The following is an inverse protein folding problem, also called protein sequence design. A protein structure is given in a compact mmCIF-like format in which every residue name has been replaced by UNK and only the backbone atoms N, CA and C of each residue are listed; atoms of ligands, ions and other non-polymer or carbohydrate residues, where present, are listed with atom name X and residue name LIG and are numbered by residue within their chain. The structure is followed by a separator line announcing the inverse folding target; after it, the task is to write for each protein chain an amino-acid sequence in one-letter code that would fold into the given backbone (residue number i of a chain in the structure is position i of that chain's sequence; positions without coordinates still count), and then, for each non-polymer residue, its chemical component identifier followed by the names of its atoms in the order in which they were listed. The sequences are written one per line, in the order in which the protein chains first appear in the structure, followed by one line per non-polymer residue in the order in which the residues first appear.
data_IF_206690864168
#
_entry.id   IF_206690864168
#
_cell.length_a   1.000
_cell.length_b   1.000
_cell.length_c   1.000
_cell.angle_alpha   90.00
_cell.angle_beta   90.00
_cell.angle_gamma   90.00
#
_symmetry.space_group_name_H-M   'P 1'
#
loop_
_entity.id
_entity.type
_entity.pdbx_description
1 polymer ?
#
# COMPACT_ATOMS: atom_id res chain seq x y z
N UNK A 1 11.69 23.02 20.25
CA UNK A 1 12.12 23.76 19.97
C UNK A 1 12.72 24.83 20.49
N UNK A 2 14.11 24.85 20.45
CA UNK A 2 14.69 26.06 21.61
C UNK A 2 14.89 27.09 20.76
N UNK A 3 13.71 27.79 21.59
CA UNK A 3 13.93 29.69 21.22
C UNK A 3 14.85 30.21 21.15
N UNK A 4 15.85 30.82 20.29
CA UNK A 4 17.16 31.39 20.06
C UNK A 4 16.33 32.41 20.78
N UNK A 5 16.86 33.39 22.08
CA UNK A 5 16.85 34.51 22.77
C UNK A 5 16.15 35.66 22.00
N UNK A 6 16.88 35.56 21.08
CA UNK A 6 17.05 36.89 19.76
C UNK A 6 16.11 36.85 19.11
N UNK A 7 14.89 35.98 19.15
CA UNK A 7 14.66 35.49 17.90
C UNK A 7 12.84 36.75 17.97
N UNK A 8 13.27 37.30 16.53
CA UNK A 8 12.25 38.75 16.18
C UNK A 8 11.12 38.25 16.07
N UNK A 9 9.98 38.74 16.05
CA UNK A 9 9.15 39.10 15.58
C UNK A 9 8.77 39.12 13.77
N UNK A 10 9.73 38.77 12.87
CA UNK A 10 10.22 39.27 12.24
C UNK A 10 10.05 38.36 10.87
N UNK A 11 9.69 38.45 9.61
CA UNK A 11 9.78 37.55 8.05
C UNK A 11 11.25 37.01 7.60
N UNK A 12 12.09 38.11 8.44
CA UNK A 12 13.97 37.75 8.42
C UNK A 12 14.10 36.37 7.89
N UNK A 13 14.89 36.12 7.02
CA UNK A 13 15.22 34.36 6.55
C UNK A 13 15.98 34.36 7.42
N UNK A 14 16.82 34.64 8.24
CA UNK A 14 17.81 34.34 9.07
C UNK A 14 18.02 34.48 10.57
N UNK A 15 16.74 35.49 11.44
CA UNK A 15 16.85 36.38 12.41
C UNK A 15 15.51 36.07 12.90
N UNK A 16 14.57 36.08 11.53
CA UNK A 16 13.00 36.21 12.36
C UNK A 16 12.25 34.48 12.61
N UNK A 17 10.93 34.76 13.45
CA UNK A 17 10.18 33.81 13.78
C UNK A 17 9.80 32.76 12.90
N UNK A 18 9.43 33.76 11.81
CA UNK A 18 8.81 33.93 10.39
C UNK A 18 9.49 33.87 9.24
N UNK A 19 10.95 33.59 9.21
CA UNK A 19 11.97 33.32 8.12
C UNK A 19 11.71 32.30 7.21
N UNK A 20 10.75 31.49 7.55
CA UNK A 20 9.98 30.48 6.13
C UNK A 20 8.40 30.81 5.89
N UNK A 21 8.24 32.30 5.98
CA UNK A 21 7.20 33.10 5.17
C UNK A 21 7.89 34.08 4.06
N UNK A 22 9.16 34.01 4.42
CA UNK A 22 9.39 34.65 2.94
C UNK A 22 9.17 34.37 1.51
N UNK A 23 8.12 35.38 0.42
CA UNK A 23 7.71 34.57 -0.81
C UNK A 23 8.97 33.91 -1.74
N UNK A 24 9.83 34.24 -1.83
CA UNK A 24 11.11 33.78 -2.50
C UNK A 24 11.38 31.88 -1.92
N UNK A 25 11.79 31.67 -0.48
CA UNK A 25 11.70 30.69 -0.33
C UNK A 25 10.45 29.67 -0.28
N UNK A 26 9.11 30.41 0.08
CA UNK A 26 8.12 29.27 -0.33
C UNK A 26 7.91 28.89 -1.41
N UNK A 27 7.60 29.76 -2.48
CA UNK A 27 7.89 29.66 -4.07
C UNK A 27 8.71 28.24 -4.16
N UNK A 28 10.02 28.42 -3.55
CA UNK A 28 11.00 27.25 -4.50
C UNK A 28 10.58 25.92 -3.29
N UNK A 29 10.55 26.19 -2.05
CA UNK A 29 10.57 24.60 -1.19
C UNK A 29 9.35 24.38 -1.45
N UNK A 30 8.23 25.21 -1.22
CA UNK A 30 6.66 24.25 -1.24
C UNK A 30 6.53 24.07 -2.77
N UNK A 31 6.27 25.25 -3.17
CA UNK A 31 5.98 25.19 -5.06
C UNK A 31 7.13 23.82 -5.61
N UNK A 32 8.79 24.22 -5.61
CA UNK A 32 9.21 22.97 -6.09
C UNK A 32 9.16 21.54 -5.32
N UNK A 33 9.96 21.61 -4.41
CA UNK A 33 10.16 20.14 -3.43
C UNK A 33 8.35 19.58 -3.39
N UNK A 34 7.34 20.54 -2.53
CA UNK A 34 5.89 20.17 -2.44
C UNK A 34 5.34 19.56 -3.07
N UNK A 35 5.05 20.45 -4.26
CA UNK A 35 4.51 20.19 -5.48
C UNK A 35 5.20 19.15 -5.97
N UNK A 36 6.75 19.01 -6.47
CA UNK A 36 6.92 17.71 -7.10
C UNK A 36 6.53 16.56 -6.40
N UNK A 37 7.20 16.51 -4.89
CA UNK A 37 7.05 15.15 -3.86
C UNK A 37 5.85 15.13 -3.54
N UNK A 38 4.84 15.87 -3.99
CA UNK A 38 2.85 15.39 -4.05
C UNK A 38 2.92 14.76 -5.15
N UNK A 39 2.88 15.51 -6.19
CA UNK A 39 2.04 15.16 -7.19
C UNK A 39 2.54 14.26 -8.16
N UNK A 40 4.53 13.97 -8.16
CA UNK A 40 4.54 12.46 -8.84
C UNK A 40 5.28 11.56 -7.64
N UNK A 41 5.26 11.44 -6.04
CA UNK A 41 5.66 10.69 -5.23
C UNK A 41 3.89 10.19 -5.14
N UNK A 42 3.06 11.01 -4.42
CA UNK A 42 1.78 10.30 -3.89
C UNK A 42 0.28 10.65 -4.91
N UNK A 43 0.46 11.44 -5.52
CA UNK A 43 -1.04 11.31 -6.49
C UNK A 43 -0.56 10.89 -7.88
N UNK A 44 0.70 10.83 -8.26
CA UNK A 44 0.43 10.25 -10.06
C UNK A 44 1.35 8.95 -9.61
N UNK A 45 2.35 9.15 -8.94
CA UNK A 45 3.23 7.47 -9.43
C UNK A 45 2.75 6.77 -8.29
N UNK A 46 2.01 6.35 -7.66
CA UNK A 46 1.39 6.06 -6.46
C UNK A 46 0.13 5.21 -7.35
N UNK A 47 -0.71 6.13 -8.00
CA UNK A 47 -2.03 5.42 -8.25
C UNK A 47 -1.35 5.35 -9.88
N UNK A 48 -0.41 5.29 -10.63
CA UNK A 48 0.07 4.59 -11.68
C UNK A 48 0.60 3.26 -10.88
N UNK A 49 1.22 3.05 -10.30
CA UNK A 49 2.01 1.68 -9.44
C UNK A 49 0.87 0.94 -9.27
N UNK A 50 -0.17 1.26 -8.70
CA UNK A 50 -1.55 0.41 -8.28
C UNK A 50 -2.39 -0.10 -9.49
N UNK A 51 -2.32 0.59 -10.91
CA UNK A 51 -2.86 0.07 -11.94
C UNK A 51 -1.69 -1.31 -12.96
N UNK A 52 -0.43 -1.34 -12.34
CA UNK A 52 0.08 -2.15 -12.76
C UNK A 52 0.55 -3.24 -12.14
N UNK A 53 0.90 -2.58 -11.05
CA UNK A 53 0.71 -4.06 -9.81
C UNK A 53 0.15 -3.87 -8.33
N UNK A 54 0.19 -5.03 -8.17
CA UNK A 54 -0.93 -5.68 -7.10
C UNK A 54 -0.83 -4.41 -5.27
N UNK A 55 -1.52 -3.62 -5.18
CA UNK A 55 -1.70 -2.87 -3.40
C UNK A 55 -0.31 -3.43 -3.19
N UNK A 56 0.02 -4.79 -2.73
CA UNK A 56 1.03 -5.49 -1.74
C UNK A 56 2.69 -5.24 -2.29
N UNK A 57 2.49 -4.60 -3.36
CA UNK A 57 3.83 -4.61 -3.70
C UNK A 57 4.26 -3.16 -3.90
N UNK A 58 3.17 -2.55 -4.22
CA UNK A 58 3.31 -0.98 -4.03
C UNK A 58 3.47 -1.05 -2.46
N UNK A 59 2.96 -1.29 -1.39
CA UNK A 59 3.05 -1.17 0.38
C UNK A 59 4.73 -1.83 0.65
N UNK A 60 5.00 -2.83 -0.14
CA UNK A 60 6.19 -3.10 0.19
C UNK A 60 7.33 -2.13 -0.81
N UNK A 61 7.03 -1.36 -1.39
CA UNK A 61 8.16 -0.16 -1.83
C UNK A 61 7.73 0.74 -1.23
N UNK A 62 6.71 1.48 -0.55
CA UNK A 62 7.21 2.32 0.02
C UNK A 62 8.01 2.20 1.54
N UNK A 63 7.91 1.17 2.01
CA UNK A 63 8.93 0.47 3.18
C UNK A 63 9.98 0.61 2.77
N UNK A 64 10.41 0.98 1.52
CA UNK A 64 11.66 0.77 1.15
C UNK A 64 12.31 2.50 0.83
N UNK A 65 10.82 2.86 0.92
CA UNK A 65 11.11 4.67 0.55
C UNK A 65 12.29 5.40 1.44
N UNK A 66 12.57 5.17 3.02
CA UNK A 66 13.16 5.46 3.90
C UNK A 66 14.40 5.26 3.37
N UNK A 67 14.70 4.29 3.27
CA UNK A 67 16.14 3.26 2.68
C UNK A 67 16.78 4.58 1.52
N UNK A 68 16.33 4.37 0.75
CA UNK A 68 16.40 5.20 -0.54
C UNK A 68 16.26 6.57 -0.42
N UNK A 69 15.40 6.90 0.34
CA UNK A 69 15.92 8.69 0.96
C UNK A 69 17.36 8.54 1.32
N UNK A 70 17.65 7.80 2.82
CA UNK A 70 18.54 7.99 3.33
C UNK A 70 19.60 7.88 2.16
N UNK A 71 19.90 6.84 1.77
CA UNK A 71 20.84 6.94 0.74
C UNK A 71 20.99 7.85 -0.38
N UNK A 72 19.80 8.21 -1.02
CA UNK A 72 20.44 9.45 -1.73
C UNK A 72 20.57 10.55 -1.17
N UNK A 73 20.04 10.84 0.11
CA UNK A 73 20.33 12.34 0.91
C UNK A 73 21.98 12.11 1.29
N UNK A 74 22.66 10.82 1.60
CA UNK A 74 23.73 10.76 1.53
C UNK A 74 24.64 10.94 0.56
N UNK A 75 24.02 10.27 -0.63
CA UNK A 75 25.06 11.16 -2.26
C UNK A 75 24.78 12.25 -2.35
N UNK A 76 23.64 12.87 -2.01
CA UNK A 76 23.82 14.51 -2.22
C UNK A 76 24.21 15.14 -1.56
N UNK A 77 24.98 14.61 -0.72
CA UNK A 77 25.61 14.85 0.58
C UNK A 77 24.72 16.16 1.76
N UNK A 78 23.27 15.72 1.62
CA UNK A 78 21.90 16.63 2.13
C UNK A 78 22.27 16.35 3.68
N UNK A 79 22.58 14.29 3.83
CA UNK A 79 22.63 13.80 5.10
C UNK A 79 23.95 13.32 5.37
N UNK A 80 23.58 12.64 6.45
CA UNK A 80 24.97 11.86 7.18
C UNK A 80 24.49 10.14 6.90
N UNK A 81 25.92 9.45 7.30
CA UNK A 81 26.10 7.82 6.66
C UNK A 81 24.82 7.52 7.92
N UNK A 82 23.76 6.38 7.95
CA UNK A 82 22.70 5.85 8.38
C UNK A 82 23.40 5.35 9.81
N UNK A 83 23.10 5.38 11.16
CA UNK A 83 23.62 4.89 12.19
C UNK A 83 23.09 3.22 12.28
N UNK A 84 23.72 2.86 13.02
CA UNK A 84 23.31 1.55 13.34
C UNK A 84 21.91 0.96 13.52
N UNK A 85 21.31 1.58 14.30
CA UNK A 85 20.12 1.38 14.55
C UNK A 85 19.04 1.15 13.31
N UNK A 86 19.92 2.17 12.42
CA UNK A 86 18.80 2.37 11.04
C UNK A 86 19.84 1.36 10.03
N UNK A 87 20.53 0.76 10.49
CA UNK A 87 20.72 -0.35 9.63
C UNK A 87 20.14 -1.53 9.80
N UNK A 88 20.16 -2.18 11.13
CA UNK A 88 18.84 -3.30 11.64
C UNK A 88 17.28 -2.43 11.56
N UNK A 89 17.15 -1.85 11.64
CA UNK A 89 15.87 -1.47 11.02
C UNK A 89 15.73 -1.70 9.42
N UNK A 90 16.36 -1.39 8.50
CA UNK A 90 16.76 -1.42 6.94
C UNK A 90 16.60 -3.14 6.92
N UNK A 91 17.75 -3.87 7.75
CA UNK A 91 17.50 -5.64 7.89
C UNK A 91 15.89 -6.32 7.42
N UNK A 92 15.73 -5.80 8.95
CA UNK A 92 14.09 -6.25 9.72
C UNK A 92 13.20 -6.02 8.35
N UNK A 93 12.80 -4.71 7.95
CA UNK A 93 12.44 -4.37 6.69
C UNK A 93 12.58 -5.75 5.45
N UNK A 94 13.67 -5.84 5.09
CA UNK A 94 13.99 -6.37 3.83
C UNK A 94 13.25 -8.19 4.57
N UNK A 95 13.56 -8.39 5.80
CA UNK A 95 12.90 -9.82 6.35
C UNK A 95 11.66 -9.91 5.71
N UNK A 96 10.97 -9.08 6.63
CA UNK A 96 9.44 -8.59 6.88
C UNK A 96 9.13 -8.66 5.05
N UNK A 97 9.09 -7.76 3.85
CA UNK A 97 8.91 -7.83 2.79
C UNK A 97 9.54 -9.28 2.53
N UNK A 98 10.10 -10.12 2.45
CA UNK A 98 10.62 -11.84 2.06
C UNK A 98 9.22 -12.32 2.50
N UNK A 99 9.01 -12.06 3.72
CA UNK A 99 7.67 -13.28 4.30
C UNK A 99 6.32 -12.70 3.70
N UNK A 100 6.48 -11.38 3.41
CA UNK A 100 5.17 -10.92 3.25
C UNK A 100 5.08 -11.36 1.75
N UNK A 101 5.95 -11.37 0.81
CA UNK A 101 5.97 -11.70 -0.76
C UNK A 101 5.38 -13.54 -0.71
N UNK A 102 6.28 -14.05 0.03
CA UNK A 102 5.83 -15.56 0.04
C UNK A 102 4.22 -16.01 0.47
N UNK A 103 3.93 -15.14 1.60
CA UNK A 103 2.25 -15.59 1.78
C UNK A 103 1.31 -14.51 0.50
N UNK A 104 2.04 -13.52 -0.24
CA UNK A 104 1.49 -12.87 -1.34
C UNK A 104 1.28 -14.15 -2.52
N UNK A 105 2.23 -15.25 -2.53
CA UNK A 105 2.34 -16.06 -3.87
C UNK A 105 1.49 -17.28 -3.36
N UNK A 106 0.94 -17.81 -1.87
CA UNK A 106 0.22 -18.54 -1.38
C UNK A 106 -1.06 -18.12 -2.00
N UNK A 107 -1.44 -17.15 -1.60
CA UNK A 107 -2.86 -16.41 -1.74
C UNK A 107 -3.07 -16.15 -3.12
N UNK A 108 -2.42 -16.17 -3.94
CA UNK A 108 -2.89 -15.71 -5.50
C UNK A 108 -2.59 -17.45 -5.95
N UNK A 109 -1.97 -18.34 -5.81
CA UNK A 109 -1.89 -19.99 -5.77
C UNK A 109 -3.50 -20.03 -5.81
N UNK A 110 -3.64 -20.35 -4.37
CA UNK A 110 -5.22 -20.40 -3.94
C UNK A 110 -6.43 -19.83 -4.80
N UNK A 111 -6.22 -18.13 -5.14
CA UNK A 111 -7.17 -17.66 -6.14
C UNK A 111 -7.37 -18.06 -7.40
N UNK A 112 -5.99 -18.97 -7.96
CA UNK A 112 -5.92 -19.40 -9.49
C UNK A 112 -6.29 -20.89 -9.73
N UNK A 113 -6.41 -21.90 -8.42
CA UNK A 113 -6.44 -22.91 -8.16
C UNK A 113 -8.18 -23.07 -8.05
N UNK A 114 -9.00 -22.05 -7.69
CA UNK A 114 -10.18 -21.94 -7.14
C UNK A 114 -11.09 -21.36 -8.68
N UNK A 115 -10.10 -20.15 -9.43
CA UNK A 115 -10.73 -19.88 -10.57
C UNK A 115 -10.37 -21.21 -11.79
N UNK A 116 -9.52 -21.65 -11.87
CA UNK A 116 -9.67 -23.48 -12.28
C UNK A 116 -10.55 -24.02 -12.09
N UNK A 117 -10.78 -25.12 -11.02
CA UNK A 117 -12.04 -25.18 -10.42
C UNK A 117 -13.46 -24.83 -10.83
N UNK A 118 -13.72 -23.37 -10.93
CA UNK A 118 -14.95 -23.05 -11.33
C UNK A 118 -15.34 -23.40 -12.77
N UNK A 119 -13.94 -23.57 -13.46
CA UNK A 119 -13.54 -23.04 -15.07
C UNK A 119 -14.65 -24.30 -15.69
N UNK A 120 -13.90 -25.54 -15.02
CA UNK A 120 -13.75 -27.23 -15.08
C UNK A 120 -15.80 -27.37 -14.33
N UNK A 121 -15.86 -27.21 -13.38
CA UNK A 121 -17.50 -27.45 -13.41
C UNK A 121 -18.46 -26.65 -13.71
N UNK A 122 -17.99 -25.08 -14.60
CA UNK A 122 -18.84 -24.60 -15.83
C UNK A 122 -19.08 -25.68 -16.97
N UNK A 123 -17.85 -26.33 -16.99
CA UNK A 123 -17.74 -27.13 -18.65
C UNK A 123 -18.75 -28.30 -18.35
N UNK A 124 -18.74 -29.15 -16.71
CA UNK A 124 -19.32 -29.81 -16.62
C UNK A 124 -20.71 -29.61 -16.72
N UNK A 125 -21.46 -28.55 -16.39
CA UNK A 125 -22.48 -28.30 -16.19
C UNK A 125 -23.22 -27.91 -17.58
N UNK A 126 -22.50 -27.42 -18.68
CA UNK A 126 -22.99 -26.99 -19.69
C UNK A 126 -22.88 -28.65 -20.59
N UNK A 127 -22.75 -29.62 -20.06
CA UNK A 127 -22.73 -30.87 -20.47
C UNK A 127 -23.55 -31.53 -20.06
N UNK A 128 -24.73 -30.96 -19.24
CA UNK A 128 -25.69 -31.47 -18.75
C UNK A 128 -26.73 -31.34 -18.89
N UNK A 129 -27.92 -31.77 -18.49
CA UNK A 129 -29.28 -31.23 -19.25
C UNK A 129 -29.93 -30.74 -18.45
N UNK A 130 -31.13 -29.48 -18.61
CA UNK A 130 -31.48 -28.30 -17.92
C UNK A 130 -31.94 -28.94 -16.51
N UNK A 131 -32.57 -29.95 -16.07
CA UNK A 131 -33.19 -30.26 -14.97
C UNK A 131 -31.62 -30.86 -14.30
N UNK A 132 -31.05 -31.54 -14.42
CA UNK A 132 -30.03 -31.82 -14.16
C UNK A 132 -28.96 -30.64 -13.07
N UNK A 133 -28.82 -30.07 -14.19
CA UNK A 133 -28.51 -28.14 -13.85
C UNK A 133 -29.25 -27.39 -12.59
N UNK A 134 -30.62 -27.57 -12.49
CA UNK A 134 -30.80 -26.61 -11.18
C UNK A 134 -30.71 -27.27 -10.25
N UNK A 135 -30.68 -28.81 -9.84
CA UNK A 135 -30.26 -29.37 -8.79
C UNK A 135 -28.53 -29.06 -8.52
N UNK A 136 -28.39 -29.42 -9.26
CA UNK A 136 -26.82 -29.19 -9.13
C UNK A 136 -26.30 -27.83 -8.31
N UNK A 137 -26.95 -26.70 -9.02
CA UNK A 137 -26.67 -25.27 -8.95
C UNK A 137 -27.15 -24.97 -7.01
N UNK A 138 -28.45 -25.78 -6.91
CA UNK A 138 -29.67 -25.64 -5.87
C UNK A 138 -28.58 -25.95 -4.68
N UNK A 139 -27.72 -27.39 -4.54
CA UNK A 139 -27.00 -27.92 -3.77
C UNK A 139 -25.44 -27.51 -3.93
N UNK A 140 -25.05 -26.36 -4.39
CA UNK A 140 -23.97 -25.92 -4.86
C UNK A 140 -24.09 -24.07 -4.17
N UNK A 141 -25.09 -24.00 -4.38
CA UNK A 141 -25.47 -22.17 -3.25
C UNK A 141 -25.83 -22.85 -2.04
N UNK A 142 -26.64 -23.72 -1.28
CA UNK A 142 -26.18 -24.29 -0.01
C UNK A 142 -24.65 -24.72 0.50
N UNK A 143 -24.00 -25.17 -0.21
CA UNK A 143 -22.53 -25.65 -0.35
C UNK A 143 -21.35 -24.29 -0.06
N UNK A 144 -21.62 -23.52 -0.86
CA UNK A 144 -21.43 -22.10 -0.72
C UNK A 144 -21.31 -21.34 0.39
N UNK A 145 -22.74 -21.09 1.00
CA UNK A 145 -23.42 -20.82 1.97
C UNK A 145 -22.41 -20.94 3.33
N UNK A 146 -22.54 -22.72 3.47
CA UNK A 146 -22.15 -22.86 4.73
C UNK A 146 -20.67 -22.67 4.37
N UNK A 147 -19.84 -22.48 3.85
CA UNK A 147 -18.48 -22.66 3.67
C UNK A 147 -18.40 -20.40 3.61
N UNK A 148 -19.35 -19.44 3.15
CA UNK A 148 -18.80 -18.37 4.09
C UNK A 148 -19.36 -18.33 5.23
N UNK A 149 -20.13 -18.80 6.28
CA UNK A 149 -20.51 -18.92 6.88
C UNK A 149 -19.60 -19.35 7.90
N UNK A 150 -19.27 -20.33 7.85
CA UNK A 150 -17.49 -21.23 8.49
C UNK A 150 -16.40 -19.87 8.17
N UNK A 151 -16.22 -19.43 7.06
CA UNK A 151 -15.54 -18.70 7.15
C UNK A 151 -15.45 -17.01 7.62
N UNK A 152 -16.62 -16.47 7.71
CA UNK A 152 -16.71 -15.07 8.61
C UNK A 152 -16.66 -15.77 10.28
N UNK A 153 -16.93 -16.55 10.61
CA UNK A 153 -17.08 -17.70 11.81
C UNK A 153 -15.63 -17.67 12.68
N UNK A 154 -14.91 -17.79 11.79
CA UNK A 154 -13.32 -18.13 11.77
C UNK A 154 -12.52 -16.91 11.41
N UNK A 155 -13.56 -15.80 10.59
CA UNK A 155 -12.13 -14.68 10.24
C UNK A 155 -11.59 -14.09 11.73
N UNK A 156 -10.72 -13.60 12.27
CA UNK A 156 -10.33 -12.84 13.05
C UNK A 156 -9.65 -11.21 12.50
N UNK A 157 -10.89 -10.75 11.18
CA UNK A 157 -10.86 -9.55 10.81
C UNK A 157 -11.89 -8.95 10.88
N UNK A 158 -12.11 -7.97 10.56
CA UNK A 158 -13.74 -7.26 10.87
C UNK A 158 -13.91 -7.13 9.16
N UNK A 159 -15.23 -7.43 9.07
CA UNK A 159 -16.00 -7.43 7.37
C UNK A 159 -15.69 -5.93 7.25
N UNK A 160 -15.26 -5.51 5.76
CA UNK A 160 -15.24 -4.57 5.40
C UNK A 160 -16.49 -4.16 4.74
N UNK A 161 -17.37 -3.29 5.66
CA UNK A 161 -18.96 -3.40 5.48
C UNK A 161 -19.16 -2.50 3.59
N UNK A 162 -19.59 -3.64 2.74
CA UNK A 162 -20.28 -3.21 1.93
C UNK A 162 -21.41 -2.12 2.43
N UNK A 163 -21.05 -1.02 2.10
CA UNK A 163 -22.26 0.13 2.01
C UNK A 163 -23.01 -0.12 0.82
N UNK A 164 -24.09 -0.76 1.07
CA UNK A 164 -25.10 -0.62 -0.15
C UNK A 164 -25.91 0.94 -0.13
N UNK A 165 -25.58 1.04 -1.67
CA UNK A 165 -26.42 1.98 -1.92
C UNK A 165 -28.12 1.64 -1.90
N UNK A 166 -28.58 2.55 -0.91
CA UNK A 166 -29.63 3.29 -1.21
C UNK A 166 -29.53 5.15 -1.55
#
# INVERSE_FOLDING_TARGET
AVLHEDATFSTHPRKGLFGWVGVQLQLKVVLGFGFLSTFWGSAVGYVILMKFFSPIICMNLLLLEPIFAQLLGCYFGIDHIPGLMTLFGGVFILIGIFFMNQGAKVKQRDKLAYIRFLDHRMKELESKDGDQLISDLEQMQKEMSSIREYRDSHSILPAEGGSSGQ
#
